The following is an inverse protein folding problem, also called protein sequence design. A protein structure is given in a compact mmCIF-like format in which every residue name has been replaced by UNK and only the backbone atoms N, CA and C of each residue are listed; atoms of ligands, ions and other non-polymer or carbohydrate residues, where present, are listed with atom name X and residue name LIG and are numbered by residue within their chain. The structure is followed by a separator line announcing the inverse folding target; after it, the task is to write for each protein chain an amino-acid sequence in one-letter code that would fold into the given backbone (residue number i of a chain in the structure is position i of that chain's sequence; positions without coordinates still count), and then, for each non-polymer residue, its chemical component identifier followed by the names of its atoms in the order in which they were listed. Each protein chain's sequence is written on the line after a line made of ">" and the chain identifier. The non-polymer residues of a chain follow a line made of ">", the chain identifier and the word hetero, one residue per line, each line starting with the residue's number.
data_IF_351320625952
#
_entry.id   IF_351320625952
#
_cell.length_a   1.000
_cell.length_b   1.000
_cell.length_c   1.000
_cell.angle_alpha   90.00
_cell.angle_beta   90.00
_cell.angle_gamma   90.00
#
_symmetry.space_group_name_H-M   'P 1'
#
loop_
_entity.id
_entity.type
_entity.pdbx_description
1 polymer ?
#
# COMPACT_ATOMS: atom_id res chain seq x y z
N UNK A 1 69.81 17.08 53.19
CA UNK A 1 70.12 15.98 52.31
C UNK A 1 68.81 16.43 51.04
N UNK A 2 69.03 16.28 49.96
CA UNK A 2 69.42 17.15 48.96
C UNK A 2 68.22 16.72 48.09
N UNK A 3 67.04 17.20 47.99
CA UNK A 3 66.10 16.97 46.41
C UNK A 3 65.59 18.03 45.71
N UNK A 4 65.59 17.63 44.29
CA UNK A 4 65.81 18.93 43.58
C UNK A 4 63.68 18.95 42.93
N UNK A 5 64.09 20.28 42.62
CA UNK A 5 62.76 21.12 41.96
C UNK A 5 62.17 20.27 40.72
N UNK A 6 60.94 20.46 40.69
CA UNK A 6 60.32 20.67 39.09
C UNK A 6 59.14 20.95 39.16
N UNK A 7 59.21 22.69 38.57
CA UNK A 7 57.41 23.22 38.36
C UNK A 7 57.34 23.07 37.03
N UNK A 8 55.88 22.52 36.84
CA UNK A 8 55.23 22.44 35.42
C UNK A 8 54.01 23.09 35.74
N UNK A 9 53.94 24.35 35.12
CA UNK A 9 53.06 25.29 34.73
C UNK A 9 52.42 24.69 33.49
N UNK A 10 50.70 24.24 34.23
CA UNK A 10 49.98 23.60 32.70
C UNK A 10 48.67 24.35 32.40
N UNK A 11 48.78 25.31 31.32
CA UNK A 11 48.25 26.35 30.99
C UNK A 11 46.70 25.34 30.51
N UNK A 12 45.60 25.44 31.15
CA UNK A 12 44.03 25.27 30.85
C UNK A 12 44.15 25.30 29.67
N UNK A 13 44.05 25.16 28.56
CA UNK A 13 43.35 25.38 27.11
C UNK A 13 41.98 25.01 27.13
N UNK A 14 40.89 26.01 26.71
CA UNK A 14 39.82 25.81 27.08
C UNK A 14 39.20 25.52 25.54
N UNK A 15 39.18 24.27 24.81
CA UNK A 15 38.58 23.62 23.55
C UNK A 15 37.05 23.52 23.69
N UNK A 16 36.52 25.08 23.21
CA UNK A 16 35.37 24.86 22.92
C UNK A 16 34.81 23.67 21.86
N UNK A 17 34.30 22.72 22.45
CA UNK A 17 33.73 21.94 21.44
C UNK A 17 32.24 21.47 20.71
N UNK A 18 32.59 22.70 19.51
CA UNK A 18 31.26 22.35 18.79
C UNK A 18 30.93 21.08 18.49
N UNK A 19 29.92 20.77 19.15
CA UNK A 19 29.23 19.33 18.51
C UNK A 19 28.75 19.22 17.74
N UNK A 20 29.53 18.54 16.56
CA UNK A 20 28.95 18.31 15.22
C UNK A 20 27.60 17.48 15.64
N UNK A 21 26.65 18.12 15.87
CA UNK A 21 25.57 17.15 15.91
C UNK A 21 25.39 16.24 14.72
N UNK A 22 25.56 15.18 14.75
CA UNK A 22 25.44 13.69 14.07
C UNK A 22 24.13 13.79 14.18
N UNK A 23 23.67 13.69 12.50
CA UNK A 23 22.23 13.53 11.98
C UNK A 23 21.87 12.03 13.26
N UNK A 24 20.29 12.68 13.73
CA UNK A 24 19.49 11.39 15.12
C UNK A 24 19.34 10.47 14.21
N UNK A 25 19.66 9.27 13.69
CA UNK A 25 18.80 7.90 13.19
C UNK A 25 17.60 8.00 13.05
N UNK A 26 16.80 8.49 11.98
CA UNK A 26 15.36 8.42 11.85
C UNK A 26 14.78 7.29 13.01
N UNK A 27 14.10 7.78 14.16
CA UNK A 27 13.15 6.78 15.07
C UNK A 27 12.43 6.37 14.40
N UNK A 28 12.77 4.97 13.93
CA UNK A 28 11.64 3.58 13.80
C UNK A 28 10.52 3.66 15.00
N UNK A 29 9.39 3.89 14.79
CA UNK A 29 8.24 3.68 15.66
C UNK A 29 7.34 2.76 15.00
N UNK A 30 6.52 2.08 16.19
CA UNK A 30 5.41 0.85 15.71
C UNK A 30 4.44 1.45 15.49
N UNK A 31 3.60 0.98 14.62
CA UNK A 31 2.23 1.40 14.05
C UNK A 31 1.35 -0.10 13.86
N UNK A 32 0.42 -0.07 14.27
CA UNK A 32 -0.79 -0.85 14.13
C UNK A 32 -2.07 -0.51 13.39
N UNK A 33 -2.63 -1.29 12.71
CA UNK A 33 -3.35 -1.16 11.98
C UNK A 33 -4.69 -2.40 11.84
N UNK A 34 -5.45 -2.02 11.74
CA UNK A 34 -6.52 -3.50 11.65
C UNK A 34 -7.29 -3.34 10.05
N UNK A 35 -7.04 -4.43 9.63
CA UNK A 35 -7.79 -4.61 8.54
C UNK A 35 -8.21 -6.27 7.67
N UNK A 36 -9.15 -6.03 7.11
CA UNK A 36 -9.92 -7.40 6.75
C UNK A 36 -9.54 -8.52 8.07
N UNK A 37 -9.59 -8.01 9.23
CA UNK A 37 -10.13 -9.38 10.21
C UNK A 37 -7.90 -9.81 10.77
N UNK A 38 -6.72 -8.71 10.36
CA UNK A 38 -5.58 -8.91 10.33
C UNK A 38 -5.10 -7.74 10.79
N UNK A 39 -4.31 -7.90 12.39
CA UNK A 39 -3.93 -6.88 12.57
C UNK A 39 -2.43 -6.77 12.25
N UNK A 40 -2.22 -5.75 11.31
CA UNK A 40 -1.06 -5.33 11.15
C UNK A 40 -0.20 -5.05 11.66
N UNK A 41 1.36 -4.81 11.85
CA UNK A 41 2.27 -3.87 12.84
C UNK A 41 3.33 -3.71 12.08
N UNK A 42 3.23 -2.25 11.51
CA UNK A 42 4.86 -1.90 10.80
C UNK A 42 5.41 -1.27 11.90
N UNK A 43 7.09 -0.99 11.37
CA UNK A 43 7.51 -0.55 11.81
C UNK A 43 7.72 0.74 10.43
N UNK A 44 7.24 1.92 11.37
CA UNK A 44 7.33 3.21 10.25
C UNK A 44 8.47 4.32 10.13
N UNK A 45 8.23 4.76 9.28
CA UNK A 45 9.24 5.91 8.94
C UNK A 45 8.80 7.14 8.47
N UNK A 46 8.89 8.43 9.41
CA UNK A 46 8.38 9.97 8.81
C UNK A 46 8.96 10.46 7.56
N UNK A 47 9.98 10.26 6.91
CA UNK A 47 11.13 10.79 6.02
C UNK A 47 10.92 9.79 4.70
N UNK A 48 11.85 9.79 3.82
CA UNK A 48 11.93 8.88 2.52
C UNK A 48 12.18 7.56 3.20
N UNK A 49 11.34 6.45 2.22
CA UNK A 49 12.09 5.41 2.49
C UNK A 49 13.16 3.85 2.21
N UNK A 50 13.72 5.41 1.55
CA UNK A 50 15.53 5.21 1.72
C UNK A 50 16.09 4.61 2.86
N UNK A 51 15.08 3.87 3.66
CA UNK A 51 16.30 2.93 4.98
C UNK A 51 16.25 1.87 4.36
N UNK A 52 17.98 2.07 5.38
CA UNK A 52 18.86 0.80 4.93
C UNK A 52 17.55 -0.69 5.91
N UNK A 53 17.87 -1.72 4.78
CA UNK A 53 17.37 -2.98 4.87
C UNK A 53 17.98 -3.52 6.03
N UNK A 54 18.63 -2.64 7.34
CA UNK A 54 19.49 -3.75 8.31
C UNK A 54 18.37 -4.25 9.11
N UNK A 55 18.41 -5.83 9.49
CA UNK A 55 17.44 -6.84 10.30
C UNK A 55 17.71 -7.96 9.87
N UNK A 56 16.89 -8.81 10.78
CA UNK A 56 16.64 -10.24 10.57
C UNK A 56 16.20 -10.52 9.43
N UNK A 57 16.73 -11.06 8.48
CA UNK A 57 16.26 -11.80 6.94
C UNK A 57 15.48 -12.93 6.99
N UNK A 58 14.07 -12.87 6.85
CA UNK A 58 13.55 -14.09 6.96
C UNK A 58 13.19 -14.74 5.35
N UNK A 59 12.83 -16.50 5.44
CA UNK A 59 12.96 -17.07 4.65
C UNK A 59 11.89 -18.52 4.71
N UNK A 60 11.56 -18.45 3.33
CA UNK A 60 10.32 -20.01 3.18
C UNK A 60 9.21 -19.80 4.31
N UNK A 61 8.63 -20.47 4.51
CA UNK A 61 7.94 -20.32 5.78
C UNK A 61 7.63 -19.91 6.33
N UNK A 62 8.57 -18.63 7.31
CA UNK A 62 8.89 -18.09 8.39
C UNK A 62 8.35 -17.05 8.05
N UNK A 63 9.02 -16.36 6.41
CA UNK A 63 8.49 -15.72 5.96
C UNK A 63 7.31 -15.21 5.62
N UNK A 64 6.83 -16.29 4.83
CA UNK A 64 4.87 -16.72 4.52
C UNK A 64 4.22 -16.03 5.31
N UNK A 65 4.29 -16.74 6.71
CA UNK A 65 3.80 -16.62 8.09
C UNK A 65 3.30 -15.04 8.60
N UNK A 66 4.92 -14.47 8.18
CA UNK A 66 4.78 -13.05 8.67
C UNK A 66 4.35 -11.57 7.79
N UNK A 67 4.56 -12.42 6.46
CA UNK A 67 4.17 -11.50 4.93
C UNK A 67 2.92 -11.52 5.28
N UNK A 68 1.98 -10.57 5.37
CA UNK A 68 0.67 -10.52 5.29
C UNK A 68 0.13 -9.28 4.46
N UNK A 69 -0.99 -9.06 3.35
CA UNK A 69 -1.06 -7.96 2.65
C UNK A 69 -2.31 -8.71 2.24
N UNK A 70 -3.87 -7.73 1.95
CA UNK A 70 -4.50 -7.90 1.47
C UNK A 70 -4.84 -6.61 0.72
N UNK A 71 -5.13 -7.23 -0.58
CA UNK A 71 -5.33 -6.69 -2.21
C UNK A 71 -6.96 -6.46 -2.08
N UNK A 72 -8.11 -7.51 -1.34
CA UNK A 72 -9.28 -7.06 -1.66
C UNK A 72 -9.85 -6.10 -0.84
N UNK A 73 -10.91 -5.37 -1.12
CA UNK A 73 -11.80 -4.44 -0.55
C UNK A 73 -12.40 -5.14 1.02
N UNK A 74 -12.55 -4.16 1.57
CA UNK A 74 -13.85 -4.41 2.73
C UNK A 74 -14.60 -5.18 2.42
N UNK A 75 -15.23 -5.91 3.08
CA UNK A 75 -16.65 -6.63 3.03
C UNK A 75 -17.61 -5.39 3.93
N UNK A 76 -18.57 -5.01 3.54
CA UNK A 76 -19.81 -4.34 3.55
C UNK A 76 -20.34 -3.39 2.44
N UNK A 77 -20.83 -2.09 3.11
CA UNK A 77 -21.71 -1.14 2.08
C UNK A 77 -20.52 0.50 2.09
N UNK A 78 -20.23 1.04 1.39
CA UNK A 78 -19.37 2.09 1.13
C UNK A 78 -20.35 3.20 0.08
N UNK A 79 -21.16 3.80 0.40
CA UNK A 79 -21.58 4.98 -0.56
C UNK A 79 -20.94 6.05 -0.12
N UNK A 80 -21.56 7.39 -0.86
CA UNK A 80 -20.81 8.81 -1.02
C UNK A 80 -20.96 9.61 -2.45
N UNK A 81 -20.52 10.43 -2.17
CA UNK A 81 -20.01 11.45 -3.39
C UNK A 81 -18.34 10.90 -3.69
N UNK A 82 -18.55 10.93 -5.31
CA UNK A 82 -17.31 10.03 -5.74
C UNK A 82 -16.55 11.13 -6.56
N UNK A 83 -15.01 10.79 -5.98
CA UNK A 83 -14.03 11.58 -6.52
C UNK A 83 -13.10 10.33 -7.18
N UNK A 84 -12.81 10.52 -8.42
CA UNK A 84 -11.14 10.01 -9.00
C UNK A 84 -10.22 10.69 -9.11
N UNK A 85 -9.11 10.47 -9.19
CA UNK A 85 -7.81 11.03 -9.93
C UNK A 85 -6.78 10.16 -10.38
N UNK A 86 -5.72 10.43 -11.32
CA UNK A 86 -4.37 9.51 -11.59
C UNK A 86 -3.13 10.71 -11.14
N UNK A 87 -2.31 10.31 -11.92
CA UNK A 87 -0.90 11.11 -11.49
C UNK A 87 0.07 10.10 -12.24
N UNK A 88 0.83 10.96 -13.43
CA UNK A 88 2.01 9.97 -13.48
C UNK A 88 3.08 10.62 -12.75
N UNK A 89 4.10 9.79 -12.26
CA UNK A 89 5.17 9.93 -11.91
C UNK A 89 6.54 8.73 -11.98
N UNK A 90 7.52 9.19 -11.73
CA UNK A 90 8.62 8.26 -12.11
C UNK A 90 8.93 7.82 -13.14
N UNK A 91 8.77 8.44 -14.26
CA UNK A 91 8.87 7.72 -15.47
C UNK A 91 7.57 6.57 -16.32
N UNK A 92 6.60 7.23 -15.74
CA UNK A 92 5.06 6.44 -16.44
C UNK A 92 4.67 5.20 -15.44
N UNK A 93 5.14 5.63 -13.87
CA UNK A 93 3.94 4.88 -13.24
C UNK A 93 2.79 5.94 -13.39
N UNK A 94 1.92 5.35 -13.12
CA UNK A 94 0.10 6.07 -12.58
C UNK A 94 -0.08 5.88 -11.15
N UNK A 95 -0.52 6.57 -10.58
CA UNK A 95 -0.97 6.69 -9.24
C UNK A 95 -2.26 6.58 -9.44
N UNK A 96 -2.76 6.10 -8.61
CA UNK A 96 -4.54 6.29 -8.55
C UNK A 96 -5.12 6.33 -7.41
N UNK A 97 -6.10 7.22 -7.38
CA UNK A 97 -6.79 7.25 -5.85
C UNK A 97 -8.25 7.37 -6.44
N UNK A 98 -8.75 6.62 -5.82
CA UNK A 98 -10.55 6.64 -5.34
C UNK A 98 -10.61 6.76 -4.49
N UNK A 99 -11.83 8.26 -3.91
CA UNK A 99 -12.11 9.32 -2.78
C UNK A 99 -13.61 8.52 -3.06
N UNK A 100 -14.42 8.26 -1.44
CA UNK A 100 -15.79 8.95 -1.74
C UNK A 100 -15.89 8.96 -0.24
N UNK A 101 -16.86 10.38 -0.03
CA UNK A 101 -16.72 11.11 1.08
C UNK A 101 -18.21 11.28 1.07
N UNK A 102 -19.17 11.69 2.38
CA UNK A 102 -20.10 11.36 2.83
C UNK A 102 -20.16 12.58 3.50
N UNK A 103 -21.27 13.57 4.37
CA UNK A 103 -21.41 14.54 5.36
C UNK A 103 -19.66 14.74 5.92
N UNK A 104 -19.25 15.63 5.48
CA UNK A 104 -17.39 15.77 5.51
C UNK A 104 -16.58 14.81 5.69
N UNK A 105 -17.14 13.56 6.23
CA UNK A 105 -16.43 12.10 6.44
C UNK A 105 -15.99 11.45 5.47
N UNK A 106 -14.64 10.85 4.98
CA UNK A 106 -13.91 10.21 4.27
C UNK A 106 -14.61 8.73 4.26
N UNK A 107 -15.28 8.00 3.32
CA UNK A 107 -15.98 6.57 3.32
C UNK A 107 -15.36 6.02 3.22
N UNK A 108 -14.08 5.88 2.16
CA UNK A 108 -13.30 5.17 0.79
C UNK A 108 -12.30 6.26 0.88
N UNK A 109 -10.82 5.70 1.30
CA UNK A 109 -9.56 5.83 0.39
C UNK A 109 -8.97 4.56 -0.39
N UNK A 110 -8.56 4.51 -1.96
CA UNK A 110 -8.38 3.50 -2.21
C UNK A 110 -7.55 3.75 -3.27
N UNK A 111 -6.15 3.42 -2.89
CA UNK A 111 -5.31 3.47 -3.65
C UNK A 111 -4.92 2.08 -4.92
N UNK A 112 -4.11 2.66 -6.22
CA UNK A 112 -3.51 2.00 -6.93
C UNK A 112 -2.43 2.21 -7.83
N UNK A 113 -1.63 1.29 -8.03
CA UNK A 113 -0.56 1.70 -9.00
C UNK A 113 -0.63 1.14 -10.03
N UNK A 114 -0.13 1.39 -11.48
CA UNK A 114 -0.13 1.38 -12.55
C UNK A 114 1.48 1.22 -13.12
N UNK A 115 1.61 -0.13 -13.43
CA UNK A 115 3.18 -0.14 -13.99
C UNK A 115 3.33 0.61 -15.33
N UNK A 116 4.48 1.37 -15.65
CA UNK A 116 4.68 1.68 -17.14
C UNK A 116 4.01 0.78 -18.23
N UNK A 117 4.30 1.29 -19.20
CA UNK A 117 4.21 -0.16 -20.17
C UNK A 117 5.63 -0.27 -20.90
N UNK A 118 6.71 -0.11 -20.50
CA UNK A 118 8.00 -0.53 -20.21
C UNK A 118 8.71 -0.91 -19.48
N UNK A 119 7.72 -1.62 -18.37
CA UNK A 119 8.06 -2.16 -17.36
C UNK A 119 9.15 -3.44 -17.46
N UNK A 120 10.24 -3.50 -16.94
CA UNK A 120 11.27 -4.28 -16.84
C UNK A 120 10.72 -5.65 -16.15
N UNK A 121 9.87 -6.12 -15.94
CA UNK A 121 9.43 -7.64 -15.59
C UNK A 121 8.09 -7.16 -16.15
N UNK A 122 7.67 -7.78 -18.09
CA UNK A 122 6.75 -7.26 -18.75
C UNK A 122 5.53 -7.83 -18.52
N UNK A 123 5.40 -9.08 -17.76
CA UNK A 123 4.03 -9.51 -17.24
C UNK A 123 3.50 -8.15 -16.35
N UNK A 124 4.31 -7.64 -15.84
CA UNK A 124 3.33 -6.62 -15.02
C UNK A 124 3.35 -4.88 -15.27
N UNK A 125 3.84 -4.95 -16.82
CA UNK A 125 3.82 -4.00 -17.63
C UNK A 125 2.51 -3.20 -17.90
N UNK A 126 2.25 -1.97 -17.66
CA UNK A 126 0.76 -1.43 -17.44
C UNK A 126 -0.38 -2.24 -16.78
N UNK A 127 -0.44 -3.05 -15.75
CA UNK A 127 -0.78 -3.75 -15.06
C UNK A 127 -1.17 -2.97 -13.16
N UNK A 128 -2.10 -3.23 -12.67
CA UNK A 128 -2.65 -2.46 -11.38
C UNK A 128 -1.73 -3.70 -10.70
N UNK A 129 -1.13 -3.06 -9.34
CA UNK A 129 -0.29 -3.29 -8.86
C UNK A 129 -1.26 -4.10 -7.14
N UNK A 130 -1.74 -3.26 -6.68
CA UNK A 130 -2.65 -4.14 -5.77
C UNK A 130 -3.52 -4.94 -6.18
N UNK A 131 -3.97 -5.31 -6.88
CA UNK A 131 -4.91 -6.82 -6.99
C UNK A 131 -4.55 -7.44 -8.12
N UNK A 132 -2.86 -7.53 -8.71
CA UNK A 132 -2.63 -8.45 -9.64
C UNK A 132 -1.53 -9.48 -8.66
N UNK A 133 -0.91 -10.07 -9.24
CA UNK A 133 0.07 -10.95 -8.57
C UNK A 133 1.64 -10.17 -8.59
N UNK A 134 1.28 -8.73 -8.40
CA UNK A 134 2.88 -8.01 -7.90
C UNK A 134 2.90 -8.21 -6.84
N UNK A 135 2.43 -8.29 -5.87
CA UNK A 135 2.38 -8.15 -4.17
C UNK A 135 3.32 -9.28 -3.84
N UNK A 136 2.47 -10.40 -4.49
CA UNK A 136 3.53 -11.98 -4.25
C UNK A 136 4.29 -12.36 -4.83
N UNK A 137 4.58 -11.49 -5.76
CA UNK A 137 6.29 -11.46 -6.58
C UNK A 137 7.16 -11.12 -5.62
N UNK A 138 6.38 -9.52 -4.91
CA UNK A 138 7.09 -9.22 -4.04
C UNK A 138 7.62 -9.45 -3.00
N UNK A 139 6.46 -10.65 -2.28
CA UNK A 139 6.92 -11.54 -1.53
C UNK A 139 8.42 -12.55 -1.79
N UNK A 140 8.37 -13.34 -2.95
CA UNK A 140 9.62 -13.48 -2.87
C UNK A 140 10.82 -13.00 -3.70
N UNK A 141 10.99 -11.50 -3.61
CA UNK A 141 11.63 -11.26 -3.80
C UNK A 141 12.72 -10.22 -2.67
N UNK A 142 13.69 -10.46 -2.76
CA UNK A 142 15.13 -10.48 -1.56
C UNK A 142 14.96 -9.12 -0.74
N UNK A 143 14.30 -7.92 -0.99
CA UNK A 143 14.13 -6.89 -0.51
C UNK A 143 13.37 -6.86 0.98
N UNK A 144 12.29 -8.11 0.04
CA UNK A 144 11.17 -8.13 1.52
C UNK A 144 11.44 -9.15 2.41
N UNK A 145 12.18 -9.69 2.36
CA UNK A 145 12.83 -10.41 3.39
C UNK A 145 13.59 -10.09 4.84
N UNK A 146 13.42 -9.25 4.64
CA UNK A 146 14.19 -8.03 5.90
C UNK A 146 12.38 -6.73 5.97
N UNK A 147 12.23 -6.35 5.41
CA UNK A 147 10.84 -5.36 5.85
C UNK A 147 9.64 -6.54 5.78
N UNK A 148 9.39 -7.17 5.47
CA UNK A 148 7.77 -8.04 5.39
C UNK A 148 6.86 -6.50 5.12
N UNK A 149 7.24 -6.35 3.94
CA UNK A 149 6.63 -5.20 3.58
C UNK A 149 6.19 -4.80 2.15
N UNK A 150 4.87 -5.66 1.30
CA UNK A 150 4.87 -4.79 -0.14
C UNK A 150 4.21 -3.66 -0.21
N UNK A 151 4.39 -3.16 -1.55
CA UNK A 151 3.49 -2.40 -1.90
C UNK A 151 2.11 -2.17 -1.62
N UNK A 152 0.72 -3.35 -1.28
CA UNK A 152 -0.18 -2.88 -1.26
C UNK A 152 -0.60 -2.92 0.52
N UNK A 153 0.99 -3.32 1.49
CA UNK A 153 0.96 -2.45 2.42
C UNK A 153 0.99 -1.20 2.73
N UNK A 154 1.81 -0.58 1.68
CA UNK A 154 2.15 0.96 1.99
C UNK A 154 0.69 2.00 1.31
N UNK A 155 -0.01 0.99 0.49
CA UNK A 155 -1.30 1.53 0.11
C UNK A 155 -2.50 1.50 1.26
N UNK A 156 -2.68 0.92 1.71
CA UNK A 156 -3.46 0.31 2.85
C UNK A 156 -3.33 0.84 3.76
N UNK A 157 -1.95 1.36 4.79
CA UNK A 157 -1.47 1.74 5.53
C UNK A 157 -1.62 3.18 5.34
N UNK A 158 -1.70 3.78 4.22
CA UNK A 158 -2.02 5.46 4.06
C UNK A 158 -3.33 5.53 4.05
N UNK A 159 -4.22 4.64 3.27
CA UNK A 159 -5.57 4.70 3.37
C UNK A 159 -6.31 4.87 4.55
N UNK A 160 -5.65 4.02 5.50
CA UNK A 160 -6.37 3.92 7.07
C UNK A 160 -5.77 5.29 7.46
N UNK A 161 -4.55 5.95 7.56
CA UNK A 161 -4.10 6.71 8.47
C UNK A 161 -4.52 8.18 7.96
N UNK A 162 -5.30 8.58 6.64
CA UNK A 162 -6.27 9.24 6.00
C UNK A 162 -7.67 9.12 6.48
N UNK A 163 -7.43 8.02 6.48
CA UNK A 163 -9.47 7.57 7.08
C UNK A 163 -9.56 7.88 8.60
N UNK A 164 -8.41 7.46 9.03
CA UNK A 164 -8.46 7.63 10.61
C UNK A 164 -8.46 8.72 11.13
N UNK A 165 -7.47 9.99 10.42
CA UNK A 165 -7.29 10.87 9.94
C UNK A 165 -8.88 12.16 9.76
N UNK A 166 -9.43 10.99 8.75
CA UNK A 166 -10.22 12.25 8.07
C UNK A 166 -10.11 13.25 7.33
N UNK A 167 -8.73 12.85 6.33
CA UNK A 167 -7.90 13.69 6.14
C UNK A 167 -7.23 13.28 4.95
N UNK A 168 -7.30 13.49 3.59
CA UNK A 168 -6.21 13.56 2.40
C UNK A 168 -5.02 13.77 2.48
N UNK A 169 -4.85 14.48 3.26
CA UNK A 169 -3.41 15.72 3.80
C UNK A 169 -3.29 15.55 5.13
N UNK A 170 -1.62 15.82 5.14
CA UNK A 170 -0.95 15.50 6.50
C UNK A 170 0.37 15.02 6.47
N UNK A 171 0.55 14.29 7.78
CA UNK A 171 1.85 13.99 7.69
C UNK A 171 1.68 12.63 8.13
N UNK A 172 1.87 11.73 7.15
CA UNK A 172 1.79 10.14 7.22
C UNK A 172 2.88 9.71 7.38
N UNK A 173 3.24 8.91 7.94
CA UNK A 173 3.94 7.66 8.29
C UNK A 173 4.23 6.30 6.76
N UNK A 174 4.84 6.37 6.84
CA UNK A 174 5.28 5.38 5.49
C UNK A 174 5.94 3.67 6.09
N UNK A 175 5.60 2.94 5.80
CA UNK A 175 6.20 1.46 6.64
C UNK A 175 7.55 1.35 6.12
N UNK A 176 8.70 1.05 6.49
CA UNK A 176 9.70 0.57 6.29
C UNK A 176 10.32 0.08 5.31
N UNK A 177 10.67 0.52 4.57
CA UNK A 177 10.49 -0.39 3.51
C UNK A 177 9.44 -0.57 2.31
N UNK A 178 8.99 0.22 2.46
CA UNK A 178 7.98 0.54 1.47
C UNK A 178 8.32 1.61 0.40
N UNK A 179 7.02 1.13 -1.19
CA UNK A 179 7.92 1.84 -2.53
C UNK A 179 8.09 3.29 -2.16
N UNK A 180 8.32 3.82 -3.09
CA UNK A 180 8.72 5.14 -3.16
C UNK A 180 7.61 5.68 -3.66
N UNK A 181 6.76 5.16 -4.38
CA UNK A 181 5.30 5.45 -4.69
C UNK A 181 4.30 6.02 -3.49
N UNK A 182 4.53 5.75 -2.31
CA UNK A 182 3.89 6.71 -1.35
C UNK A 182 4.28 7.70 -1.33
N UNK A 183 5.50 8.75 -1.46
CA UNK A 183 5.82 9.85 -1.80
C UNK A 183 5.43 10.71 -3.14
N UNK A 184 6.19 9.83 -4.07
CA UNK A 184 6.03 10.38 -5.42
C UNK A 184 4.73 10.25 -5.98
N UNK A 185 3.44 9.20 -5.87
CA UNK A 185 2.64 8.89 -6.40
C UNK A 185 1.43 9.16 -5.37
N UNK A 186 1.46 8.24 -4.36
CA UNK A 186 -0.13 8.49 -3.48
C UNK A 186 -0.49 9.29 -2.66
N UNK A 187 0.95 10.09 -2.13
CA UNK A 187 0.12 11.40 -1.67
C UNK A 187 0.40 12.78 -2.00
N UNK A 188 1.05 12.69 -3.24
CA UNK A 188 0.76 14.27 -4.42
C UNK A 188 -0.48 13.42 -5.31
N UNK A 189 -1.10 12.67 -5.16
CA UNK A 189 -2.36 12.38 -6.10
C UNK A 189 -3.91 12.84 -4.85
N UNK A 190 -3.36 11.97 -3.68
CA UNK A 190 -4.21 12.53 -2.48
C UNK A 190 -4.28 14.37 -2.40
N UNK A 191 -3.40 14.81 -2.30
CA UNK A 191 -3.07 16.04 -2.40
C UNK A 191 -3.68 17.07 -3.35
N UNK A 192 -3.94 16.52 -4.46
CA UNK A 192 -4.60 16.67 -5.79
C UNK A 192 -5.63 17.00 -5.82
N UNK A 193 -6.23 15.42 -4.88
CA UNK A 193 -8.21 15.47 -5.05
C UNK A 193 -8.41 16.48 -3.78
N UNK A 194 -7.84 16.58 -2.74
CA UNK A 194 -8.33 17.07 -1.35
C UNK A 194 -9.23 18.56 -0.90
N UNK A 195 -8.85 19.53 -2.44
CA UNK A 195 -9.76 20.92 -2.69
C UNK A 195 -10.66 20.00 -2.97
N UNK A 196 -11.27 19.05 -4.02
CA UNK A 196 -12.22 19.27 -4.76
C UNK A 196 -13.31 18.12 -3.96
N UNK A 197 -12.47 17.39 -2.73
CA UNK A 197 -13.65 16.34 -2.12
C UNK A 197 -14.11 17.65 -0.77
N UNK A 198 -13.50 18.93 -0.62
CA UNK A 198 -14.66 19.86 -0.12
C UNK A 198 -15.52 20.78 -0.70
N UNK A 199 -16.01 20.28 -2.36
CA UNK A 199 -17.88 20.46 -2.72
C UNK A 199 -17.99 19.07 -2.99
N UNK A 200 -19.50 19.39 -2.94
CA UNK A 200 -20.14 18.28 -3.25
C UNK A 200 -20.12 17.88 -4.57
N UNK A 201 -19.73 16.65 -4.94
CA UNK A 201 -19.81 15.80 -6.21
C UNK A 201 -20.84 15.64 -7.17
N UNK A 202 -20.87 15.43 -8.25
CA UNK A 202 -22.28 15.16 -9.02
C UNK A 202 -22.39 13.73 -9.36
N UNK A 203 -21.28 13.17 -9.18
CA UNK A 203 -21.15 11.67 -9.56
C UNK A 203 -21.35 11.07 -7.68
N UNK A 204 -21.89 9.93 -7.59
CA UNK A 204 -22.44 9.28 -6.35
C UNK A 204 -21.67 7.39 -6.89
N UNK A 205 -21.21 7.42 -5.41
CA UNK A 205 -20.63 6.11 -5.48
C UNK A 205 -21.47 5.11 -4.41
N UNK A 206 -21.68 3.38 -5.22
CA UNK A 206 -22.41 3.39 -4.01
C UNK A 206 -21.73 1.81 -4.55
N UNK A 207 -20.81 0.68 -3.93
CA UNK A 207 -19.78 0.00 -3.72
C UNK A 207 -20.40 -1.17 -2.31
N UNK A 208 -20.73 -2.49 -3.03
CA UNK A 208 -20.77 -3.56 -2.16
C UNK A 208 -20.10 -4.80 -2.34
N UNK A 209 -19.50 -4.78 -0.88
CA UNK A 209 -18.28 -6.21 -1.17
C UNK A 209 -19.15 -6.86 -0.02
N UNK A 210 -19.22 -8.26 -0.88
CA UNK A 210 -19.15 -9.51 -0.14
C UNK A 210 -18.63 -10.79 -0.62
N UNK A 211 -19.03 -11.66 0.66
CA UNK A 211 -17.89 -13.14 0.85
C UNK A 211 -19.24 -13.76 -0.46
N UNK A 212 -18.60 -14.57 -1.23
CA UNK A 212 -19.12 -14.85 -2.17
C UNK A 212 -19.59 -16.29 -1.94
N UNK A 213 -18.98 -16.99 -1.25
CA UNK A 213 -18.15 -18.53 -1.10
C UNK A 213 -17.42 -18.75 -1.23
N UNK A 214 -16.27 -20.44 -1.46
CA UNK A 214 -15.11 -21.23 -1.37
C UNK A 214 -13.91 -19.99 -1.48
N UNK A 215 -13.79 -19.28 -0.52
CA UNK A 215 -13.05 -18.66 -0.88
C UNK A 215 -13.01 -17.69 -1.51
N UNK A 216 -13.78 -16.72 -1.67
CA UNK A 216 -13.87 -15.60 -3.12
C UNK A 216 -14.91 -14.63 -2.19
N UNK A 217 -14.64 -13.51 -3.14
CA UNK A 217 -15.08 -12.53 -2.52
C UNK A 217 -15.63 -11.59 -3.73
N UNK A 218 -16.70 -11.14 -4.00
CA UNK A 218 -17.10 -9.91 -4.75
C UNK A 218 -17.43 -9.00 -4.58
N UNK A 219 -17.02 -7.89 -5.27
CA UNK A 219 -16.97 -5.98 -5.13
C UNK A 219 -17.84 -5.76 -6.59
N UNK A 220 -19.23 -5.14 -6.19
CA UNK A 220 -20.04 -4.13 -7.69
C UNK A 220 -20.03 -2.84 -6.99
N UNK A 221 -19.58 -2.27 -8.04
CA UNK A 221 -19.69 -0.85 -8.18
C UNK A 221 -20.42 0.31 -9.01
N UNK A 222 -21.52 0.56 -8.54
CA UNK A 222 -22.27 1.41 -9.40
C UNK A 222 -22.04 3.03 -8.96
N UNK A 223 -20.99 3.49 -10.06
CA UNK A 223 -21.19 5.03 -10.24
C UNK A 223 -22.42 5.79 -10.90
N UNK A 224 -22.59 6.53 -10.39
CA UNK A 224 -24.29 7.33 -10.92
C UNK A 224 -23.96 9.14 -10.92
N UNK A 225 -24.65 9.49 -12.18
CA UNK A 225 -24.15 11.36 -12.02
C UNK A 225 -26.02 11.87 -11.22
N UNK A 226 -25.80 12.02 -10.53
CA UNK A 226 -27.17 12.69 -9.54
C UNK A 226 -28.17 13.41 -10.02
N UNK A 227 -27.60 14.07 -10.94
CA UNK A 227 -28.50 15.11 -12.17
C UNK A 227 -29.48 14.68 -12.76
N UNK A 228 -29.14 13.79 -13.26
CA UNK A 228 -29.37 13.01 -14.57
C UNK A 228 -29.51 11.69 -14.01
N UNK A 229 -29.55 11.09 -12.93
CA UNK A 229 -29.49 9.60 -12.37
C UNK A 229 -29.03 8.63 -14.05
N UNK A 230 -28.24 9.31 -14.26
CA UNK A 230 -27.38 8.27 -15.56
C UNK A 230 -26.14 7.30 -14.92
N UNK A 231 -26.24 6.45 -15.40
CA UNK A 231 -24.66 5.19 -14.97
C UNK A 231 -23.93 5.96 -15.51
N UNK A 232 -22.84 6.84 -14.62
CA UNK A 232 -21.39 6.56 -15.76
C UNK A 232 -20.63 5.95 -15.55
N UNK A 233 -20.34 4.50 -14.31
CA UNK A 233 -19.83 3.20 -14.45
C UNK A 233 -20.02 2.54 -13.51
N UNK A 234 -20.03 1.10 -14.14
CA UNK A 234 -20.39 -0.03 -13.34
C UNK A 234 -18.65 -0.77 -13.14
N UNK A 235 -18.11 -1.19 -12.21
CA UNK A 235 -17.33 -2.33 -11.63
C UNK A 235 -17.45 -3.06 -11.03
N UNK A 236 -17.32 -4.63 -11.34
CA UNK A 236 -17.45 -5.93 -11.45
C UNK A 236 -15.73 -6.00 -10.70
N UNK A 237 -15.94 -6.97 -9.51
CA UNK A 237 -14.51 -7.35 -9.49
C UNK A 237 -14.82 -8.94 -8.01
N UNK A 238 -13.88 -9.78 -8.58
CA UNK A 238 -13.94 -10.97 -7.54
C UNK A 238 -12.24 -11.14 -7.38
N UNK A 239 -12.09 -11.31 -5.82
CA UNK A 239 -11.08 -11.52 -4.96
C UNK A 239 -10.72 -12.90 -4.73
N UNK A 240 -9.73 -13.32 -4.62
CA UNK A 240 -9.34 -15.03 -3.65
C UNK A 240 -9.08 -14.26 -2.61
N UNK A 241 -9.16 -15.18 -1.77
CA UNK A 241 -9.21 -15.12 -0.30
C UNK A 241 -7.83 -14.60 0.32
N UNK A 242 -7.61 -14.31 1.06
CA UNK A 242 -6.12 -13.85 1.73
C UNK A 242 -5.47 -14.87 2.46
N UNK A 243 -5.88 -16.07 2.80
CA UNK A 243 -5.77 -17.00 2.96
C UNK A 243 -5.87 -18.63 1.95
N UNK A 244 -4.95 -19.15 1.34
CA UNK A 244 -5.03 -20.00 0.16
C UNK A 244 -5.78 -21.26 0.82
N UNK A 245 -5.93 -21.25 2.14
CA UNK A 245 -6.85 -22.42 2.43
C UNK A 245 -7.69 -22.05 2.38
N UNK A 246 -8.42 -21.09 3.08
CA UNK A 246 -10.28 -20.65 2.40
C UNK A 246 -10.44 -20.99 1.35
N UNK A 247 -9.76 -21.15 0.18
CA UNK A 247 -9.87 -21.19 -1.30
C UNK A 247 -9.79 -22.86 -1.65
N UNK A 248 -11.41 -23.08 -1.89
CA UNK A 248 -11.87 -24.79 -1.56
C UNK A 248 -10.91 -25.74 -2.90
N UNK A 249 -11.15 -24.83 -4.47
CA UNK A 249 -10.18 -25.50 -5.24
C UNK A 249 -8.89 -25.20 -4.89
N UNK A 250 -8.15 -26.64 -4.83
CA UNK A 250 -6.69 -26.34 -4.69
C UNK A 250 -6.20 -25.83 -5.37
N UNK A 251 -6.59 -26.06 -7.18
CA UNK A 251 -6.05 -25.30 -7.97
C UNK A 251 -5.55 -24.10 -8.24
N UNK A 252 -6.71 -23.56 -7.60
CA UNK A 252 -7.38 -21.69 -7.37
C UNK A 252 -6.63 -20.99 -6.31
N UNK A 253 -5.64 -22.19 -5.44
CA UNK A 253 -4.80 -21.49 -3.92
C UNK A 253 -3.84 -20.65 -4.10
N UNK A 254 -2.96 -20.98 -5.74
CA UNK A 254 -2.05 -19.91 -5.81
C UNK A 254 -1.75 -18.73 -5.91
N UNK A 255 -3.31 -18.00 -6.50
CA UNK A 255 -4.22 -16.89 -6.61
C UNK A 255 -4.39 -16.24 -5.25
N UNK A 256 -4.22 -16.93 -4.44
CA UNK A 256 -4.83 -16.33 -2.88
C UNK A 256 -4.04 -14.74 -2.95
N UNK A 257 -5.15 -13.48 -2.64
CA UNK A 257 -4.69 -12.26 -2.59
C UNK A 257 -5.03 -11.20 -3.68
N UNK A 258 -5.00 -12.04 -4.84
CA UNK A 258 -5.22 -11.57 -6.18
C UNK A 258 -7.04 -11.41 -6.83
N UNK A 259 -7.22 -10.60 -7.30
CA UNK A 259 -8.41 -10.05 -8.05
C UNK A 259 -8.36 -11.15 -9.67
N UNK A 260 -9.34 -11.78 -9.43
CA UNK A 260 -10.02 -13.02 -10.89
C UNK A 260 -9.51 -11.78 -12.06
N UNK A 261 -9.63 -10.68 -12.19
CA UNK A 261 -9.69 -9.94 -13.26
C UNK A 261 -8.87 -9.27 -13.54
N UNK A 262 -7.91 -8.67 -12.92
CA UNK A 262 -6.70 -8.35 -12.75
C UNK A 262 -5.60 -9.09 -12.80
N UNK A 263 -5.47 -10.61 -12.39
CA UNK A 263 -4.37 -11.63 -12.91
C UNK A 263 -3.99 -12.42 -13.68
N UNK A 264 -3.23 -12.14 -14.21
CA UNK A 264 -3.09 -12.49 -16.18
C UNK A 264 -2.48 -13.95 -15.56
N UNK A 265 -2.27 -14.17 -14.60
CA UNK A 265 -1.73 -15.65 -14.04
C UNK A 265 -2.84 -16.36 -13.63
N UNK A 266 -3.79 -15.75 -13.33
CA UNK A 266 -5.40 -16.51 -13.59
C UNK A 266 -5.63 -16.58 -14.87
N UNK A 267 -5.82 -15.43 -15.70
CA UNK A 267 -6.54 -15.77 -17.09
C UNK A 267 -5.62 -16.62 -17.79
N UNK A 268 -4.28 -17.06 -17.50
CA UNK A 268 -3.45 -17.98 -18.26
C UNK A 268 -3.99 -18.92 -18.10
N UNK A 269 -4.34 -20.01 -16.80
CA UNK A 269 -5.05 -21.05 -16.33
C UNK A 269 -6.39 -21.23 -16.63
N UNK A 270 -7.26 -19.99 -16.52
CA UNK A 270 -8.37 -19.89 -17.07
C UNK A 270 -8.59 -20.29 -18.65
N UNK A 271 -7.91 -19.51 -19.23
CA UNK A 271 -7.62 -19.64 -21.06
C UNK A 271 -7.14 -20.62 -21.07
N UNK A 272 -6.00 -21.75 -20.60
CA UNK A 272 -5.86 -22.58 -21.31
C UNK A 272 -6.44 -23.79 -21.30
N UNK A 273 -8.08 -23.81 -19.75
CA UNK A 273 -8.62 -24.80 -19.55
C UNK A 273 -9.88 -24.82 -20.45
N UNK A 274 -10.06 -24.19 -20.97
CA UNK A 274 -10.99 -23.66 -22.85
C UNK A 274 -10.62 -24.11 -23.62
N UNK A 275 -9.37 -24.55 -24.07
CA UNK A 275 -8.54 -24.97 -25.49
C UNK A 275 -8.45 -26.56 -25.06
N UNK A 276 -8.33 -27.13 -23.76
CA UNK A 276 -8.61 -28.21 -24.16
C UNK A 276 -9.41 -29.19 -23.53
N UNK A 277 -10.90 -28.80 -24.53
CA UNK A 277 -12.18 -29.65 -24.85
C UNK A 277 -12.11 -29.60 -26.32
N UNK A 278 -11.73 -29.97 -27.33
CA UNK A 278 -11.67 -30.09 -28.68
C UNK A 278 -11.22 -31.78 -28.76
#
# INVERSE_FOLDING_TARGET
>A
MFKKFMILNLCLVFITGCSVTTPKDPQTTTNTMTRNNHDYTFDVVSGATNGKHEGIAYRGDEKWQRMMWSGRPEIGVVTGEYYFDALDFNGGYIATVTVVAENNALRLVEFDEISPQNYYAPEWANRTKRTSGYANWQMDNGRTDTTLVTIVNAMTFLEYQMMTQNSLVGEFNAPAGSSTSLRGGFEPVAKKIAPRVEKPSNLYYIGITEAIGDGSYARLVIIYNKQDQTIYDVIYDEYFDDNPEAITDSTLRQFYRQSKYHAREFEAVTQQSTFTMM
#
